data_IF_356402960249
#
_entry.id   IF_356402960249
#
_cell.length_a   1.000
_cell.length_b   1.000
_cell.length_c   1.000
_cell.angle_alpha   90.00
_cell.angle_beta   90.00
_cell.angle_gamma   90.00
#
_symmetry.space_group_name_H-M   'P 1'
#
loop_
_entity.id
_entity.type
_entity.pdbx_description
1 polymer ?
#
# COMPACT_ATOMS: atom_id res chain seq x y z
N UNK A 1 -0.39 14.17 18.18
CA UNK A 1 -1.63 13.47 17.40
C UNK A 1 -0.71 12.42 17.32
N UNK A 2 -1.17 11.39 17.50
CA UNK A 2 -0.94 9.52 17.71
C UNK A 2 -0.29 9.41 16.36
N UNK A 3 1.29 9.11 16.25
CA UNK A 3 1.41 8.44 14.52
C UNK A 3 1.08 7.26 14.46
N UNK A 4 0.92 6.94 12.98
CA UNK A 4 0.51 6.02 12.22
C UNK A 4 1.75 5.25 11.56
N UNK A 5 1.59 4.00 11.30
CA UNK A 5 2.32 3.13 10.50
C UNK A 5 1.04 3.15 9.25
N UNK A 6 1.99 3.70 7.62
CA UNK A 6 1.11 2.99 6.36
C UNK A 6 1.67 1.98 5.97
N UNK A 7 0.94 1.77 6.08
CA UNK A 7 0.56 0.29 4.81
C UNK A 7 0.09 0.03 3.71
N UNK A 8 0.77 -0.04 2.86
CA UNK A 8 0.53 -1.12 1.36
C UNK A 8 0.34 -2.29 1.30
N UNK A 9 -0.51 -2.63 0.90
CA UNK A 9 -1.47 -3.98 0.90
C UNK A 9 -1.51 -4.51 -0.71
N UNK A 10 -0.17 -5.18 -1.20
CA UNK A 10 -0.09 -5.75 -2.75
C UNK A 10 -2.00 -6.44 -3.42
N UNK A 11 -2.00 -5.81 -4.62
CA UNK A 11 -3.19 -6.44 -4.80
C UNK A 11 -3.00 -7.64 -5.58
N UNK A 12 -2.07 -8.29 -5.30
CA UNK A 12 -1.36 -9.49 -5.92
C UNK A 12 -2.01 -10.80 -4.60
N UNK A 13 -1.97 -9.85 -3.44
CA UNK A 13 -1.89 -10.57 -2.21
C UNK A 13 -3.46 -11.06 -1.82
N UNK A 14 -4.53 -10.46 -2.74
CA UNK A 14 -5.75 -10.62 -2.52
C UNK A 14 -6.03 -12.06 -3.02
N UNK A 15 -5.49 -12.77 -3.72
CA UNK A 15 -5.93 -14.29 -3.46
C UNK A 15 -5.05 -15.05 -2.96
N UNK A 16 -4.20 -14.39 -1.99
CA UNK A 16 -3.20 -15.35 -0.98
C UNK A 16 -4.44 -16.23 -0.28
N UNK A 17 -4.44 -17.71 -0.18
CA UNK A 17 -5.91 -18.21 0.77
C UNK A 17 -5.18 -17.65 2.15
N UNK A 18 -4.01 -17.38 2.75
CA UNK A 18 -3.67 -17.34 3.87
C UNK A 18 -3.46 -16.00 4.10
N UNK A 19 -3.94 -15.02 3.59
CA UNK A 19 -3.56 -13.27 3.85
C UNK A 19 -4.44 -13.50 5.54
N UNK A 20 -5.50 -13.49 5.88
CA UNK A 20 -6.00 -13.17 7.15
C UNK A 20 -4.98 -13.98 8.03
N UNK A 21 -5.01 -15.09 8.09
CA UNK A 21 -3.86 -15.76 9.26
C UNK A 21 -2.62 -15.05 8.71
N UNK A 22 -1.47 -14.93 7.79
CA UNK A 22 -0.84 -14.16 7.62
C UNK A 22 -0.84 -12.79 7.95
N UNK A 23 -1.57 -11.92 7.72
CA UNK A 23 -1.75 -10.24 8.01
C UNK A 23 -2.23 -10.22 9.79
N UNK A 24 -2.73 -10.96 10.25
CA UNK A 24 -2.97 -11.75 11.74
C UNK A 24 -1.31 -11.25 12.40
N UNK A 25 -0.80 -12.26 12.39
CA UNK A 25 0.38 -12.95 12.40
C UNK A 25 1.57 -11.76 12.09
N UNK A 26 1.12 -11.08 11.29
CA UNK A 26 2.39 -9.83 11.11
C UNK A 26 1.70 -8.89 12.04
N UNK A 27 0.63 -8.78 11.93
CA UNK A 27 0.09 -7.10 12.55
C UNK A 27 0.58 -7.26 14.50
N UNK A 28 0.26 -8.77 14.69
CA UNK A 28 1.01 -9.24 16.22
C UNK A 28 2.15 -8.80 16.41
N UNK A 29 3.43 -8.74 15.46
CA UNK A 29 4.44 -7.96 15.85
C UNK A 29 4.73 -6.62 16.23
N UNK A 30 3.51 -5.97 16.59
CA UNK A 30 3.48 -4.63 16.75
C UNK A 30 2.51 -4.31 17.95
N UNK A 31 3.43 -3.26 18.61
CA UNK A 31 1.88 -3.04 20.04
C UNK A 31 0.89 -2.88 19.55
N UNK A 32 0.09 -3.31 20.51
CA UNK A 32 -1.59 -3.35 20.02
C UNK A 32 -2.35 -2.47 20.30
N UNK A 33 -2.35 -1.02 20.85
CA UNK A 33 -2.19 0.49 20.37
C UNK A 33 -1.67 0.98 19.57
N UNK A 34 -0.97 0.52 18.44
CA UNK A 34 -0.32 1.18 16.96
C UNK A 34 -1.18 0.91 16.01
N UNK A 35 -1.60 2.22 15.97
CA UNK A 35 -2.73 2.68 14.60
C UNK A 35 -1.92 1.82 13.45
N UNK A 36 -2.45 1.23 12.32
CA UNK A 36 -2.27 0.68 11.18
C UNK A 36 -3.32 1.21 10.38
N UNK A 37 -2.89 2.26 9.12
CA UNK A 37 -3.46 2.80 8.15
C UNK A 37 -3.03 1.99 6.49
N UNK A 38 -4.10 1.59 6.17
CA UNK A 38 -3.96 0.53 5.24
C UNK A 38 -4.24 1.06 3.61
N UNK A 39 -3.47 1.28 2.82
CA UNK A 39 -3.84 1.66 1.52
C UNK A 39 -3.88 0.01 0.46
N UNK A 40 -4.66 0.30 -0.16
CA UNK A 40 -4.88 -1.02 -1.10
C UNK A 40 -4.54 -1.07 -2.82
N UNK A 41 -3.50 -2.28 -2.94
CA UNK A 41 -3.47 -2.10 -4.06
C UNK A 41 -4.61 -2.41 -5.30
N UNK A 42 -4.60 -1.72 -6.39
CA UNK A 42 -5.57 -2.82 -7.43
C UNK A 42 -6.05 -3.64 -7.54
N UNK A 43 -5.18 -4.63 -8.21
CA UNK A 43 -5.40 -6.00 -8.27
C UNK A 43 -5.81 -6.12 -9.31
N UNK A 44 -6.68 -7.36 -9.57
CA UNK A 44 -7.57 -8.04 -10.58
C UNK A 44 -8.32 -6.84 -10.93
N UNK A 45 -8.82 -5.66 -10.18
CA UNK A 45 -10.10 -4.99 -10.70
C UNK A 45 -8.99 -3.88 -11.38
N UNK A 46 -7.18 -2.88 -10.88
CA UNK A 46 -6.93 -2.50 -12.46
C UNK A 46 -6.61 -3.02 -13.23
N UNK A 47 -6.47 -4.15 -13.42
CA UNK A 47 -6.01 -4.93 -14.79
C UNK A 47 -7.36 -4.95 -15.68
N UNK A 48 -8.38 -5.05 -14.89
CA UNK A 48 -9.78 -5.22 -15.53
C UNK A 48 -9.99 -3.83 -16.39
N UNK A 49 -9.50 -2.76 -15.44
CA UNK A 49 -9.90 -1.46 -16.17
C UNK A 49 -8.74 -0.73 -17.53
N UNK A 50 -7.36 -1.41 -17.30
CA UNK A 50 -6.67 -1.54 -18.31
C UNK A 50 -6.87 -2.04 -19.17
N UNK A 51 -7.65 -3.23 -19.12
CA UNK A 51 -8.17 -3.94 -20.42
C UNK A 51 -9.75 -3.83 -20.99
N UNK A 52 -10.20 -2.51 -20.22
CA UNK A 52 -11.39 -1.86 -20.72
C UNK A 52 -10.70 -0.95 -21.57
N UNK A 53 -10.14 -0.30 -21.25
CA UNK A 53 -9.03 1.48 -22.06
C UNK A 53 -8.52 0.74 -23.02
N UNK A 54 -7.97 -0.25 -23.05
CA UNK A 54 -7.17 -0.78 -24.61
C UNK A 54 -8.43 -1.22 -25.83
N UNK A 55 -9.80 -1.64 -25.12
CA UNK A 55 -10.60 -1.79 -25.86
C UNK A 55 -11.94 -0.62 -26.61
N UNK A 56 -12.24 0.36 -24.88
CA UNK A 56 -12.60 1.41 -25.79
C UNK A 56 -11.60 2.84 -25.73
N UNK A 57 -10.59 2.79 -25.66
CA UNK A 57 -9.55 4.56 -25.48
C UNK A 57 -10.27 4.95 -24.82
N UNK A 58 -10.42 5.44 -23.92
CA UNK A 58 -10.92 5.98 -22.72
C UNK A 58 -9.96 7.09 -22.32
N UNK A 59 -10.14 8.04 -21.67
CA UNK A 59 -7.91 8.53 -21.11
C UNK A 59 -7.70 8.03 -19.91
N UNK A 60 -6.76 8.13 -19.85
CA UNK A 60 -5.56 7.65 -18.63
C UNK A 60 -5.60 8.32 -17.41
N UNK A 61 -6.50 9.44 -17.31
CA UNK A 61 -6.89 10.47 -16.14
C UNK A 61 -8.25 9.52 -15.69
N UNK A 62 -9.13 8.87 -16.94
CA UNK A 62 -10.35 8.66 -15.91
C UNK A 62 -9.78 7.31 -15.73
N UNK A 63 -9.23 6.12 -16.66
CA UNK A 63 -8.75 4.99 -16.33
C UNK A 63 -7.86 5.15 -14.83
N UNK A 64 -7.12 5.88 -14.55
CA UNK A 64 -6.33 5.74 -13.14
C UNK A 64 -7.27 6.68 -11.82
N UNK A 65 -8.39 7.04 -12.30
CA UNK A 65 -9.76 7.37 -11.28
C UNK A 65 -10.42 6.42 -11.36
N UNK A 66 -11.13 5.59 -12.01
CA UNK A 66 -11.23 4.18 -11.98
C UNK A 66 -10.78 3.21 -11.39
N UNK A 67 -9.73 3.40 -11.27
CA UNK A 67 -8.18 2.33 -10.90
C UNK A 67 -8.39 2.65 -8.69
N UNK A 68 -8.00 3.92 -9.07
CA UNK A 68 -8.67 4.46 -7.53
C UNK A 68 -10.29 4.25 -6.69
N UNK A 69 -11.00 4.42 -7.41
CA UNK A 69 -12.48 3.90 -6.69
C UNK A 69 -12.22 2.06 -6.64
N UNK A 70 -11.92 1.55 -7.57
CA UNK A 70 -11.87 0.01 -7.40
C UNK A 70 -11.45 -0.46 -6.24
N UNK A 71 -10.13 0.54 -6.00
CA UNK A 71 -9.42 0.21 -4.26
C UNK A 71 -10.45 0.14 -3.29
N UNK A 72 -11.34 1.68 -3.58
CA UNK A 72 -12.34 1.58 -2.29
C UNK A 72 -13.23 0.68 -2.30
N UNK A 73 -13.83 0.33 -2.89
CA UNK A 73 -14.73 -0.77 -3.96
C UNK A 73 -14.98 -2.06 -3.13
N UNK A 74 -13.53 -2.67 -2.49
CA UNK A 74 -13.31 -3.44 -1.54
C UNK A 74 -12.77 -3.53 -0.54
N UNK A 75 -12.34 -2.28 -0.15
CA UNK A 75 -11.89 -1.84 1.21
C UNK A 75 -13.22 -2.38 2.26
N UNK A 76 -14.04 -2.73 2.56
CA UNK A 76 -14.98 -3.00 3.07
C UNK A 76 -14.66 -4.68 3.38
N UNK A 77 -14.38 -5.26 2.62
CA UNK A 77 -14.12 -6.82 2.74
C UNK A 77 -12.88 -7.27 3.14
N UNK A 78 -12.07 -5.89 3.30
CA UNK A 78 -10.70 -6.36 3.65
C UNK A 78 -10.71 -5.74 5.28
N UNK A 79 -11.47 -4.88 5.72
CA UNK A 79 -11.72 -4.19 6.81
C UNK A 79 -12.63 -5.14 7.74
N UNK A 80 -13.35 -5.99 7.28
CA UNK A 80 -14.05 -7.32 7.46
C UNK A 80 -12.90 -8.35 7.82
N UNK A 81 -12.83 -9.07 7.08
CA UNK A 81 -11.32 -10.01 6.58
C UNK A 81 -10.82 -9.76 7.76
N UNK A 82 -9.72 -8.36 8.13
CA UNK A 82 -9.05 -8.07 9.08
C UNK A 82 -9.69 -8.46 10.62
N UNK A 83 -10.92 -7.63 10.60
CA UNK A 83 -11.91 -7.44 11.57
C UNK A 83 -11.94 -9.33 12.37
N UNK A 84 -12.59 -9.77 11.45
CA UNK A 84 -12.88 -11.54 11.70
C UNK A 84 -11.59 -12.14 12.35
N UNK A 85 -10.23 -11.60 11.66
CA UNK A 85 -9.08 -12.34 11.85
C UNK A 85 -8.40 -12.14 13.54
N UNK A 86 -9.13 -11.21 14.42
CA UNK A 86 -8.40 -10.93 15.11
C UNK A 86 -9.19 -11.32 17.06
N UNK A 87 -10.08 -12.32 16.33
CA UNK A 87 -10.25 -13.08 17.30
C UNK A 87 -10.97 -12.55 18.94
N UNK A 88 -11.24 -11.72 18.73
CA UNK A 88 -11.41 -10.29 19.73
C UNK A 88 -10.67 -9.08 20.33
N UNK A 89 -9.12 -9.52 19.93
CA UNK A 89 -8.13 -8.46 20.24
C UNK A 89 -8.57 -7.17 18.96
N UNK A 90 -8.58 -6.05 19.68
CA UNK A 90 -9.18 -4.81 18.64
C UNK A 90 -7.35 -3.79 18.35
N UNK A 91 -7.10 -4.67 16.96
CA UNK A 91 -6.32 -3.60 16.33
C UNK A 91 -6.52 -2.79 16.04
N UNK A 92 -6.29 -1.23 16.03
CA UNK A 92 -6.86 -0.21 15.34
C UNK A 92 -6.15 -0.33 14.29
N UNK A 93 -6.92 -0.84 13.21
CA UNK A 93 -6.19 -1.03 11.50
C UNK A 93 -8.01 0.24 10.98
N UNK A 94 -7.37 1.11 9.94
CA UNK A 94 -7.89 1.49 9.10
C UNK A 94 -7.59 1.73 7.51
N UNK A 95 -8.88 1.94 7.36
CA UNK A 95 -8.19 2.54 5.31
C UNK A 95 -7.34 3.82 5.26
N UNK A 96 -7.02 3.80 5.09
CA UNK A 96 -6.52 5.66 4.39
C UNK A 96 -7.77 6.04 3.60
N UNK A 97 -7.75 7.30 4.01
CA UNK A 97 -8.95 7.83 2.98
C UNK A 97 -8.17 8.80 2.04
N UNK A 98 -7.19 8.06 0.57
CA UNK A 98 -6.96 8.21 -0.61
C UNK A 98 -7.13 9.13 -1.12
N UNK A 99 -8.39 8.95 -1.55
CA UNK A 99 -9.01 10.86 -2.10
C UNK A 99 -8.53 11.63 -1.79
N UNK A 100 -9.10 11.42 -0.38
CA UNK A 100 -9.20 12.84 0.41
C UNK A 100 -7.66 13.41 0.45
N UNK A 101 -7.10 12.32 0.30
CA UNK A 101 -5.47 12.71 1.02
C UNK A 101 -4.54 13.30 -0.29
N UNK A 102 -5.16 12.63 -1.62
CA UNK A 102 -4.65 13.22 -2.84
C UNK A 102 -5.03 14.97 -2.87
N UNK A 103 -6.44 14.93 -2.22
CA UNK A 103 -7.05 16.16 -2.95
C UNK A 103 -6.64 17.42 -1.95
N UNK A 104 -6.07 17.02 -1.23
CA UNK A 104 -5.55 17.76 0.35
C UNK A 104 -3.73 18.36 0.13
N UNK A 105 -3.09 17.18 -0.84
CA UNK A 105 -1.61 17.66 -1.50
C UNK A 105 -1.52 18.87 -1.13
N UNK A 106 -0.69 19.41 -1.06
CA UNK A 106 0.10 20.21 -1.09
C UNK A 106 1.05 21.04 -2.51
N UNK A 107 0.33 21.69 -3.16
CA UNK A 107 -0.12 22.26 -4.25
C UNK A 107 1.60 22.73 -5.23
N UNK A 108 2.64 22.65 -3.82
CA UNK A 108 3.64 22.91 -4.51
C UNK A 108 4.74 21.71 -4.14
N UNK A 109 4.17 20.45 -4.45
CA UNK A 109 5.10 19.40 -4.44
C UNK A 109 4.11 19.04 -5.74
N UNK A 110 5.52 18.08 -6.45
CA UNK A 110 5.11 17.29 -7.86
C UNK A 110 3.64 16.57 -7.69
N UNK A 111 2.50 16.66 -8.34
CA UNK A 111 1.28 16.39 -8.54
C UNK A 111 1.63 14.72 -8.86
N UNK A 112 1.15 14.03 -8.62
CA UNK A 112 1.22 12.26 -8.69
C UNK A 112 0.53 12.57 -10.56
N UNK A 113 1.14 11.90 -12.01
CA UNK A 113 0.78 12.03 -12.57
C UNK A 113 -1.06 11.35 -12.32
N UNK A 114 -2.12 11.37 -13.43
CA UNK A 114 -2.97 10.56 -13.69
C UNK A 114 -3.00 9.50 -14.70
N UNK A 115 -2.34 8.75 -15.03
CA UNK A 115 -1.57 7.72 -15.49
C UNK A 115 -1.24 5.99 -15.02
N UNK A 116 -1.26 5.47 -16.16
CA UNK A 116 -0.64 4.21 -15.20
C UNK A 116 1.25 3.80 -14.96
N UNK A 117 1.88 5.31 -15.36
CA UNK A 117 3.02 5.38 -14.53
C UNK A 117 2.97 5.47 -12.98
N UNK A 118 1.40 5.73 -12.50
CA UNK A 118 1.63 5.71 -10.84
C UNK A 118 0.65 4.81 -10.49
N UNK A 119 1.21 3.87 -9.64
CA UNK A 119 0.50 3.20 -9.06
C UNK A 119 0.43 3.38 -8.22
N UNK A 120 -0.25 1.81 -6.92
CA UNK A 120 -0.91 2.50 -5.53
C UNK A 120 0.35 2.42 -4.64
N UNK A 121 1.79 1.91 -5.17
CA UNK A 121 2.65 2.28 -4.45
C UNK A 121 3.15 3.48 -4.68
N UNK A 122 3.13 4.52 -6.03
CA UNK A 122 3.85 5.55 -5.81
C UNK A 122 2.88 6.33 -4.95
N UNK A 123 1.19 6.40 -4.90
CA UNK A 123 0.04 6.78 -4.04
C UNK A 123 0.46 6.77 -2.70
N UNK A 124 1.35 5.31 -2.10
CA UNK A 124 1.51 5.14 -1.23
C UNK A 124 2.90 5.93 0.04
N UNK A 125 3.67 6.63 -1.00
CA UNK A 125 5.13 6.62 -0.90
C UNK A 125 4.35 8.52 -0.65
N UNK A 126 3.59 8.79 -1.95
CA UNK A 126 3.59 10.22 -2.02
C UNK A 126 2.44 10.56 -1.17
N UNK A 127 1.90 9.40 -0.02
CA UNK A 127 0.70 10.06 1.02
C UNK A 127 2.09 10.33 2.20
N UNK A 128 2.80 9.38 2.47
CA UNK A 128 3.66 9.24 3.64
C UNK A 128 4.52 10.64 4.07
N UNK A 129 4.30 11.30 3.11
CA UNK A 129 4.60 13.34 3.27
C UNK A 129 3.61 13.97 4.37
N UNK A 130 2.52 12.90 4.95
CA UNK A 130 2.03 13.33 5.85
C UNK A 130 2.35 13.48 7.54
N UNK A 131 2.24 14.56 8.37
CA UNK A 131 3.25 14.56 9.40
C UNK A 131 2.86 13.53 10.85
N UNK A 132 1.38 12.96 10.33
CA UNK A 132 0.98 11.35 11.53
C UNK A 132 1.23 10.15 10.97
N UNK A 133 2.53 10.27 9.70
CA UNK A 133 2.91 8.81 9.15
C UNK A 133 4.74 8.88 9.87
N UNK A 134 4.36 7.88 10.52
CA UNK A 134 6.35 7.40 11.07
C UNK A 134 6.87 6.52 10.21
N UNK A 135 5.85 5.38 9.88
CA UNK A 135 6.63 4.22 8.91
C UNK A 135 5.51 4.69 7.51
N UNK A 136 6.37 3.69 7.06
CA UNK A 136 5.93 3.31 5.53
C UNK A 136 6.00 1.52 5.42
N UNK A 137 5.51 0.45 4.92
CA UNK A 137 5.66 -0.57 4.95
C UNK A 137 4.60 -1.32 3.61
N UNK A 138 5.60 -1.89 2.48
CA UNK A 138 4.98 -3.02 1.10
C UNK A 138 5.30 -4.16 2.02
N UNK A 139 3.51 -4.41 2.18
CA UNK A 139 3.36 -5.99 2.12
C UNK A 139 2.93 -6.67 0.88
N UNK A 140 4.10 -6.86 0.27
CA UNK A 140 3.84 -8.12 -1.06
C UNK A 140 4.15 -9.21 -1.78
N UNK A 141 3.52 -9.76 -2.55
CA UNK A 141 3.55 -11.23 -2.48
C UNK A 141 4.83 -12.00 -3.17
N UNK A 142 6.31 -11.15 -3.43
CA UNK A 142 7.07 -10.97 -4.40
C UNK A 142 7.94 -10.47 -3.35
N UNK A 143 9.34 -11.00 -4.28
CA UNK A 143 10.80 -10.42 -3.43
C UNK A 143 11.20 -11.62 -2.12
N UNK A 144 12.43 -11.07 -1.52
CA UNK A 144 12.97 -11.80 -0.06
C UNK A 144 11.67 -11.54 0.72
N UNK A 145 12.00 -12.47 1.97
CA UNK A 145 11.21 -12.18 3.19
C UNK A 145 11.52 -11.44 3.36
N UNK A 146 12.23 -10.15 3.77
CA UNK A 146 12.32 -9.24 4.22
C UNK A 146 13.07 -8.32 3.81
N UNK A 147 13.68 -6.66 3.85
CA UNK A 147 14.63 -5.96 3.33
C UNK A 147 14.89 -6.10 2.04
N UNK A 148 14.08 -5.83 1.30
CA UNK A 148 14.16 -5.59 -0.54
C UNK A 148 14.86 -4.16 -0.55
N UNK A 149 15.41 -3.82 -1.11
CA UNK A 149 15.60 -2.12 -1.77
C UNK A 149 14.82 -2.05 -2.87
N UNK A 150 14.96 -0.74 -2.45
CA UNK A 150 13.51 0.09 -3.89
C UNK A 150 14.43 -0.10 -4.87
N UNK A 151 15.57 -0.02 -5.37
CA UNK A 151 16.46 -0.24 -6.20
C UNK A 151 16.31 -1.81 -6.86
N UNK A 152 16.46 -2.92 -5.90
CA UNK A 152 16.40 -3.94 -6.05
C UNK A 152 14.57 -4.47 -7.02
N UNK A 153 13.65 -3.79 -6.15
CA UNK A 153 12.42 -3.78 -6.47
C UNK A 153 12.11 -3.39 -7.71
N UNK A 154 12.51 -1.94 -8.45
CA UNK A 154 12.62 -1.60 -9.79
C UNK A 154 12.85 -2.39 -10.90
N UNK A 155 14.49 -2.85 -10.60
CA UNK A 155 14.78 -3.69 -11.16
C UNK A 155 14.31 -5.37 -11.44
N UNK A 156 13.69 -5.67 -10.61
CA UNK A 156 12.52 -6.97 -10.93
C UNK A 156 10.82 -6.18 -11.56
N UNK A 157 10.85 -5.30 -11.80
CA UNK A 157 9.08 -4.62 -12.25
C UNK A 157 8.34 -5.34 -10.68
N UNK A 158 9.15 -5.00 -9.88
CA UNK A 158 7.86 -5.34 -8.76
C UNK A 158 7.13 -3.73 -8.09
N UNK A 159 7.66 -2.88 -8.46
CA UNK A 159 7.53 -1.06 -8.26
C UNK A 159 7.31 0.01 -9.94
N UNK A 160 6.50 0.84 -9.63
CA UNK A 160 7.06 1.91 -10.61
C UNK A 160 7.86 2.75 -10.60
N UNK A 161 8.37 3.14 -11.92
CA UNK A 161 9.07 4.42 -11.99
C UNK A 161 9.31 5.19 -10.71
N UNK A 162 8.02 5.81 -10.97
CA UNK A 162 7.72 7.26 -9.90
C UNK A 162 8.00 7.17 -8.31
N UNK A 163 8.12 5.22 -8.15
CA UNK A 163 7.91 4.73 -6.69
C UNK A 163 9.38 5.44 -6.67
N UNK A 164 10.20 4.76 -7.39
CA UNK A 164 12.26 5.32 -7.31
C UNK A 164 11.79 6.66 -7.47
N UNK A 165 12.24 7.12 -8.16
CA UNK A 165 12.61 8.80 -8.63
C UNK A 165 12.04 9.37 -7.81
N UNK A 166 10.94 9.85 -7.30
CA UNK A 166 10.20 10.42 -6.41
C UNK A 166 10.14 10.29 -5.29
N UNK A 167 9.38 8.78 -4.77
CA UNK A 167 9.88 8.04 -3.92
C UNK A 167 10.41 7.55 -2.63
N UNK A 168 11.40 7.24 -3.47
CA UNK A 168 13.21 6.80 -2.39
C UNK A 168 13.23 8.63 -2.09
N UNK A 169 13.64 9.48 -2.84
CA UNK A 169 13.74 11.10 -2.38
C UNK A 169 13.22 11.06 -1.02
N UNK A 170 11.63 11.33 -1.17
CA UNK A 170 10.68 11.70 -0.17
C UNK A 170 11.03 11.17 1.05
N UNK A 171 11.44 9.62 0.90
CA UNK A 171 11.12 8.96 2.36
C UNK A 171 12.90 9.28 3.27
N UNK A 172 14.01 9.74 2.43
CA UNK A 172 15.07 9.65 2.75
C UNK A 172 15.29 11.28 2.97
N UNK A 173 14.58 12.01 2.46
CA UNK A 173 14.21 13.72 3.09
C UNK A 173 13.66 13.55 4.53
N UNK A 174 12.62 13.11 4.50
CA UNK A 174 11.72 13.15 5.37
C UNK A 174 12.40 12.33 6.82
N UNK A 175 13.15 11.76 6.52
CA UNK A 175 13.75 10.44 7.39
C UNK A 175 12.73 9.18 7.77
N UNK A 176 11.47 9.26 6.92
CA UNK A 176 10.92 7.78 7.19
C UNK A 176 11.49 6.53 6.93
N UNK A 177 11.24 5.78 8.01
CA UNK A 177 11.66 4.33 7.73
C UNK A 177 10.91 3.57 7.02
N UNK A 178 11.08 2.64 6.12
CA UNK A 178 10.83 1.99 5.05
C UNK A 178 11.20 0.73 5.39
N UNK A 179 10.09 -0.26 5.29
CA UNK A 179 9.81 -1.87 5.21
C UNK A 179 9.50 -2.31 3.80
N UNK A 180 9.92 -3.89 3.42
CA UNK A 180 9.24 -4.59 2.45
C UNK A 180 9.43 -5.84 2.66
N UNK A 181 8.29 -6.05 3.09
CA UNK A 181 7.51 -7.77 3.70
C UNK A 181 6.89 -8.35 2.74
N UNK A 182 7.71 -9.17 2.03
CA UNK A 182 6.60 -10.71 1.29
C UNK A 182 5.94 -11.41 2.45
N UNK A 183 4.73 -11.05 2.15
CA UNK A 183 3.64 -11.23 3.27
C UNK A 183 3.55 -12.89 3.16
N UNK A 184 3.53 -13.63 2.01
CA UNK A 184 3.84 -14.99 1.94
C UNK A 184 4.66 -15.91 2.45
N UNK A 185 5.61 -15.24 2.66
CA UNK A 185 7.15 -15.94 3.47
C UNK A 185 7.52 -15.48 4.45
N UNK A 186 6.49 -14.13 5.26
CA UNK A 186 6.41 -13.86 6.77
C UNK A 186 6.14 -14.63 7.62
N UNK A 187 6.91 -14.73 8.57
CA UNK A 187 6.81 -15.90 9.63
C UNK A 187 6.89 -15.28 11.11
N UNK A 188 5.99 -15.27 12.44
CA UNK A 188 6.32 -14.34 13.82
C UNK A 188 7.98 -14.70 14.03
N UNK A 189 8.04 -15.38 13.61
CA UNK A 189 9.98 -15.52 14.08
C UNK A 189 10.24 -15.09 13.52
N UNK A 190 10.24 -13.52 12.62
CA UNK A 190 11.22 -12.68 12.01
C UNK A 190 10.61 -11.50 12.31
N UNK A 191 9.64 -11.50 13.46
CA UNK A 191 9.45 -10.01 14.20
C UNK A 191 10.57 -9.34 14.90
N UNK A 192 11.64 -9.96 15.15
CA UNK A 192 12.45 -9.23 15.63
C UNK A 192 12.91 -8.36 16.89
N UNK A 193 11.62 -8.93 17.80
CA UNK A 193 11.11 -8.77 19.18
C UNK A 193 12.26 -9.88 20.29
#
# INVERSE_FOLDING_TARGET
MNKIILVKLGGSLFEFPMLAKAWVQWRQSFPPEKLVWVILGGGKAADWIRGLQKIHHFSDALAHDMAIDSMRLIEPYFMELFALSQNGDKWPTKMAPVKNWLADLNPNHENLPRDWTVTSDAITLRLSDRPIVERVIFLKSVGPKRDTSLDLALEKGWVDDWTIHHGRKQLADQGIPFEWINLRLWSPEDSGV
#
